data_IF_551100808380
#
_entry.id   IF_551100808380
#
_cell.length_a   1.000
_cell.length_b   1.000
_cell.length_c   1.000
_cell.angle_alpha   90.00
_cell.angle_beta   90.00
_cell.angle_gamma   90.00
#
_symmetry.space_group_name_H-M   'P 1'
#
loop_
_entity.id
_entity.type
_entity.pdbx_description
1 polymer ?
#
# COMPACT_ATOMS: atom_id res chain seq x y z
N UNK A 1 30.38 22.46 8.82
CA UNK A 1 30.99 21.97 7.57
C UNK A 1 31.72 20.71 7.44
N UNK A 2 31.73 19.40 7.16
CA UNK A 2 30.42 19.41 5.48
C UNK A 2 30.16 18.19 6.09
N UNK A 3 28.78 17.64 5.69
CA UNK A 3 28.02 17.88 4.13
C UNK A 3 28.20 17.04 3.20
N UNK A 4 27.42 15.79 3.57
CA UNK A 4 27.13 14.75 2.41
C UNK A 4 26.30 14.06 2.83
N UNK A 5 24.85 14.07 2.49
CA UNK A 5 23.89 13.40 2.38
C UNK A 5 24.04 12.80 1.28
N UNK A 6 24.44 11.29 0.90
CA UNK A 6 24.14 10.90 -0.15
C UNK A 6 22.80 10.45 -1.13
N UNK A 7 22.53 10.64 -2.00
CA UNK A 7 21.02 10.50 -2.69
C UNK A 7 20.10 9.26 -1.90
N UNK A 8 19.03 9.50 -1.80
CA UNK A 8 17.29 9.70 -2.16
C UNK A 8 17.21 8.06 -1.20
N UNK A 9 17.59 7.28 -1.03
CA UNK A 9 16.91 6.18 -0.49
C UNK A 9 16.56 6.62 1.51
N UNK A 10 15.55 6.89 1.93
CA UNK A 10 14.92 7.14 3.14
C UNK A 10 15.25 5.62 3.50
N UNK A 11 16.64 4.88 4.74
CA UNK A 11 16.27 3.79 4.92
C UNK A 11 15.39 3.69 5.76
N UNK A 12 14.42 2.71 5.84
CA UNK A 12 13.55 2.40 6.61
C UNK A 12 13.68 2.35 8.03
N UNK A 13 13.08 2.94 9.10
CA UNK A 13 12.99 2.43 10.46
C UNK A 13 12.29 1.39 10.99
N UNK A 14 12.71 0.39 11.34
CA UNK A 14 11.58 -0.73 11.72
C UNK A 14 10.04 -0.46 12.55
N UNK A 15 10.02 0.66 12.53
CA UNK A 15 8.29 0.99 13.24
C UNK A 15 7.74 1.62 11.75
N UNK A 16 8.76 2.09 11.53
CA UNK A 16 7.51 2.51 9.44
C UNK A 16 7.28 1.45 8.90
N UNK A 17 7.96 0.49 9.06
CA UNK A 17 7.86 -0.87 8.56
C UNK A 17 6.59 -1.40 9.15
N UNK A 18 6.49 -1.87 10.28
CA UNK A 18 5.35 -2.13 11.38
C UNK A 18 4.38 -1.59 10.58
N UNK A 19 4.34 -0.32 10.41
CA UNK A 19 3.07 0.44 10.37
C UNK A 19 2.89 0.65 8.42
N UNK A 20 3.59 0.57 7.63
CA UNK A 20 2.98 0.10 6.81
C UNK A 20 2.81 -1.34 6.13
N UNK A 21 3.26 -2.41 6.85
CA UNK A 21 2.65 -3.67 6.91
C UNK A 21 1.11 -3.62 7.34
N UNK A 22 0.64 -2.95 8.56
CA UNK A 22 -0.53 -2.60 9.22
C UNK A 22 -1.25 -2.01 8.27
N UNK A 23 -1.27 -0.64 7.61
CA UNK A 23 -1.95 -0.03 6.78
C UNK A 23 -2.23 -1.04 5.57
N UNK A 24 -1.27 -1.68 5.22
CA UNK A 24 -1.50 -2.68 3.51
C UNK A 24 -2.29 -3.77 4.22
N UNK A 25 -2.46 -4.27 5.27
CA UNK A 25 -3.67 -5.29 5.73
C UNK A 25 -4.56 -4.85 6.09
N UNK A 26 -4.99 -3.70 5.88
CA UNK A 26 -6.95 -3.22 6.31
C UNK A 26 -7.14 -3.01 5.07
N UNK A 27 -5.89 -2.59 3.77
CA UNK A 27 -6.61 -2.52 2.57
C UNK A 27 -7.49 -3.77 1.72
N UNK A 28 -8.50 -3.68 1.02
CA UNK A 28 -9.64 -4.67 0.89
C UNK A 28 -8.40 -5.20 -0.48
N UNK A 29 -8.39 -6.84 -0.55
CA UNK A 29 -8.12 -7.78 -2.02
C UNK A 29 -9.26 -7.35 -2.90
N UNK A 30 -8.36 -7.02 -4.22
CA UNK A 30 -9.29 -6.60 -5.85
C UNK A 30 -9.02 -5.05 -5.64
N UNK A 31 -9.68 -4.45 -6.45
CA UNK A 31 -10.10 -2.78 -6.84
C UNK A 31 -10.53 -1.97 -5.66
N UNK A 32 -10.07 -1.00 -5.15
CA UNK A 32 -10.60 0.14 -4.69
C UNK A 32 -10.44 1.27 -4.92
N UNK A 33 -11.08 2.68 -4.95
CA UNK A 33 -10.47 4.01 -5.39
C UNK A 33 -10.76 4.50 -4.09
N UNK A 34 -10.00 5.70 -3.91
CA UNK A 34 -9.15 6.34 -2.49
C UNK A 34 -8.82 7.94 -3.28
N UNK A 35 -8.04 7.80 -2.10
CA UNK A 35 -7.47 9.29 -1.86
C UNK A 35 -6.41 9.44 -1.41
N UNK A 36 -4.80 10.03 -2.43
CA UNK A 36 -3.79 9.70 -2.06
C UNK A 36 -3.21 11.11 -1.88
N UNK A 37 -2.91 11.88 -0.98
CA UNK A 37 -2.28 13.40 -1.04
C UNK A 37 -3.34 14.42 -1.60
N UNK A 38 -4.86 14.21 -1.07
CA UNK A 38 -5.61 14.90 -1.87
C UNK A 38 -6.21 14.79 -3.48
N UNK A 39 -5.51 13.40 -4.25
CA UNK A 39 -5.29 13.30 -5.55
C UNK A 39 -6.82 11.96 -5.37
N UNK A 40 -7.53 11.83 -6.47
CA UNK A 40 -8.41 10.59 -6.77
C UNK A 40 -7.38 9.78 -6.92
N UNK A 41 -7.45 8.12 -6.79
CA UNK A 41 -6.67 7.06 -7.28
C UNK A 41 -7.20 5.87 -7.25
N UNK A 42 -7.38 4.66 -8.02
CA UNK A 42 -7.43 3.34 -8.27
C UNK A 42 -6.23 2.93 -7.77
N UNK A 43 -6.72 1.78 -6.50
CA UNK A 43 -5.45 0.50 -6.10
C UNK A 43 -6.48 -1.07 -5.85
N UNK A 44 -5.64 -1.34 -6.38
CA UNK A 44 -5.33 -3.14 -6.69
C UNK A 44 -4.79 -3.85 -6.11
N UNK A 45 -4.68 -4.59 -4.86
CA UNK A 45 -4.45 -5.48 -3.85
C UNK A 45 -4.54 -6.66 -4.09
N UNK A 46 -3.57 -7.58 -4.59
CA UNK A 46 -3.56 -9.40 -5.11
C UNK A 46 -2.72 -9.74 -3.65
N UNK A 47 -3.39 -10.43 -2.92
CA UNK A 47 -2.55 -11.71 -2.04
C UNK A 47 -2.55 -13.57 -3.01
N UNK A 48 -1.35 -13.69 -2.91
CA UNK A 48 -1.01 -14.89 -2.93
C UNK A 48 -2.02 -15.90 -2.12
N UNK A 49 -2.20 -17.40 -2.81
CA UNK A 49 -3.10 -18.13 -1.55
C UNK A 49 -3.01 -18.44 -0.67
N UNK A 50 -1.29 -18.68 -1.05
CA UNK A 50 -0.20 -19.10 -0.01
C UNK A 50 0.18 -17.73 1.44
N UNK A 51 -0.47 -17.37 1.16
CA UNK A 51 -0.48 -15.72 2.24
C UNK A 51 1.23 -15.38 1.69
N UNK A 52 1.91 -15.11 1.27
CA UNK A 52 3.51 -15.33 1.51
C UNK A 52 3.97 -14.09 0.57
N UNK A 53 2.92 -13.78 -0.35
CA UNK A 53 3.15 -12.82 -1.02
C UNK A 53 2.13 -11.73 -1.65
N UNK A 54 2.32 -10.43 -1.92
CA UNK A 54 1.27 -9.82 -1.81
C UNK A 54 1.57 -8.83 -2.95
N UNK A 55 0.82 -8.02 -3.82
CA UNK A 55 0.89 -7.39 -5.00
C UNK A 55 0.00 -5.97 -4.53
N UNK A 56 0.77 -4.66 -5.37
CA UNK A 56 -0.22 -3.55 -5.10
C UNK A 56 0.13 -2.65 -6.29
N UNK A 57 -1.02 -2.61 -7.09
CA UNK A 57 -0.76 -1.57 -8.15
C UNK A 57 -1.73 -0.27 -7.70
N UNK A 58 -0.96 0.95 -8.32
CA UNK A 58 -2.01 1.86 -7.84
C UNK A 58 -1.92 3.03 -8.88
N UNK A 59 -3.09 3.66 -9.46
CA UNK A 59 -3.00 4.50 -10.62
C UNK A 59 -3.72 6.01 -10.49
N UNK A 60 -2.84 7.18 -10.05
CA UNK A 60 -3.92 8.48 -9.98
C UNK A 60 -5.08 8.68 -11.25
N UNK A 61 -6.55 8.06 -10.67
CA UNK A 61 -7.10 8.48 -11.71
C UNK A 61 -7.03 9.93 -12.40
N UNK A 62 -7.09 10.26 -13.89
CA UNK A 62 -6.88 11.71 -14.16
C UNK A 62 -5.55 12.14 -14.80
N UNK A 63 -4.57 11.19 -13.94
CA UNK A 63 -3.26 11.53 -14.42
C UNK A 63 -2.28 10.13 -14.95
N UNK A 64 -1.09 10.65 -15.42
CA UNK A 64 -0.62 9.44 -15.99
C UNK A 64 0.68 8.93 -14.21
N UNK A 65 0.63 9.22 -12.90
CA UNK A 65 1.33 8.95 -11.80
C UNK A 65 0.34 7.10 -11.58
N UNK A 66 2.02 6.42 -10.93
CA UNK A 66 1.57 5.30 -10.71
C UNK A 66 2.66 4.45 -9.36
N UNK A 67 1.41 3.94 -8.67
CA UNK A 67 2.80 3.08 -7.24
C UNK A 67 2.73 1.68 -7.55
N UNK A 68 3.61 0.86 -7.97
CA UNK A 68 3.69 -0.25 -7.72
C UNK A 68 4.64 -1.36 -6.70
N UNK A 69 4.53 -2.11 -6.26
CA UNK A 69 5.27 -2.78 -5.46
C UNK A 69 4.93 -4.44 -5.76
N UNK A 70 6.09 -5.29 -5.47
CA UNK A 70 5.20 -6.23 -4.54
C UNK A 70 6.43 -6.38 -2.76
N UNK A 71 5.45 -7.12 -2.74
CA UNK A 71 5.53 -8.08 -0.76
C UNK A 71 5.98 -9.54 -0.43
N UNK A 72 7.61 -9.73 -0.16
CA UNK A 72 7.31 -10.93 0.18
C UNK A 72 7.17 -11.40 1.82
N UNK A 73 6.76 -12.58 2.06
CA UNK A 73 6.43 -12.75 3.48
C UNK A 73 7.76 -13.88 3.69
N UNK A 74 9.00 -13.50 4.08
CA UNK A 74 9.80 -14.56 4.44
C UNK A 74 9.51 -15.48 5.42
N UNK A 75 9.00 -14.86 6.89
CA UNK A 75 8.65 -15.11 8.05
C UNK A 75 8.01 -14.17 8.65
N UNK A 76 7.25 -14.30 9.65
CA UNK A 76 6.26 -13.58 10.58
C UNK A 76 6.94 -12.74 11.28
N UNK A 77 8.21 -12.19 11.03
CA UNK A 77 9.38 -11.25 11.31
C UNK A 77 9.59 -10.63 10.24
N UNK A 78 9.55 -10.87 8.78
CA UNK A 78 10.90 -10.26 7.82
C UNK A 78 9.79 -10.46 6.85
N UNK A 79 9.71 -9.77 6.17
CA UNK A 79 9.28 -8.85 4.40
C UNK A 79 9.47 -8.23 3.49
N UNK A 80 10.24 -8.64 2.48
CA UNK A 80 10.84 -7.80 1.39
C UNK A 80 10.19 -7.44 0.59
N UNK A 81 9.88 -5.91 0.83
CA UNK A 81 9.19 -4.74 -0.17
C UNK A 81 10.31 -4.64 -1.33
N UNK A 82 9.56 -4.96 -2.38
CA UNK A 82 10.26 -4.55 -4.12
C UNK A 82 9.21 -3.85 -4.65
N UNK A 83 9.48 -2.36 -4.95
CA UNK A 83 8.91 -1.15 -5.43
C UNK A 83 9.23 -1.85 -7.29
N UNK A 84 8.55 -1.06 -8.05
CA UNK A 84 8.77 -1.52 -9.38
C UNK A 84 9.13 -0.63 -10.45
N UNK A 85 10.15 0.11 -10.49
CA UNK A 85 10.65 1.34 -10.85
C UNK A 85 10.79 2.46 -10.85
N UNK A 86 10.31 2.08 -9.26
CA UNK A 86 10.22 3.42 -8.47
C UNK A 86 10.60 3.18 -6.54
N UNK A 87 10.91 4.86 -6.06
CA UNK A 87 11.62 4.66 -4.98
C UNK A 87 11.00 3.81 -3.63
N UNK A 88 11.14 3.08 -2.64
CA UNK A 88 10.64 2.36 -1.42
C UNK A 88 9.89 3.76 -0.80
N UNK A 89 10.42 4.98 -1.21
CA UNK A 89 9.78 6.41 0.25
C UNK A 89 8.53 6.52 -0.75
N UNK A 90 8.53 6.50 -2.22
CA UNK A 90 6.95 6.80 -2.55
C UNK A 90 5.89 5.55 -2.38
N UNK A 91 6.15 4.24 -1.93
CA UNK A 91 5.40 3.21 -1.97
C UNK A 91 4.91 3.61 -0.35
N UNK A 92 6.04 3.45 0.28
CA UNK A 92 5.66 3.73 1.72
C UNK A 92 4.38 5.05 1.89
N UNK A 93 4.70 6.29 1.17
CA UNK A 93 4.21 6.99 1.77
C UNK A 93 2.70 7.14 0.66
N UNK A 94 3.02 5.89 0.11
CA UNK A 94 1.27 5.55 -0.93
C UNK A 94 0.69 4.89 0.63
N UNK A 95 1.37 3.91 0.65
CA UNK A 95 0.37 2.88 1.74
C UNK A 95 0.03 3.46 2.90
N UNK A 96 0.61 4.45 3.68
CA UNK A 96 0.48 5.10 4.58
C UNK A 96 -0.88 6.07 4.17
N UNK A 97 -0.71 7.08 3.37
CA UNK A 97 -1.54 8.06 2.98
C UNK A 97 -2.59 7.78 2.13
N UNK A 98 -2.88 6.56 1.69
CA UNK A 98 -4.02 5.97 1.03
C UNK A 98 -5.44 6.29 2.01
N UNK A 99 -6.05 6.60 1.42
CA UNK A 99 -7.49 6.40 2.10
C UNK A 99 -8.66 5.99 1.17
N UNK A 100 -9.14 4.50 1.62
CA UNK A 100 -9.58 3.95 0.46
C UNK A 100 -11.23 4.37 0.49
N UNK A 101 -11.90 4.63 -0.35
CA UNK A 101 -13.46 4.48 -0.47
C UNK A 101 -14.37 3.78 -0.37
N UNK A 102 -14.40 2.70 1.03
CA UNK A 102 -14.93 1.46 0.99
C UNK A 102 -16.68 1.77 0.73
N UNK A 103 -17.29 0.93 0.22
CA UNK A 103 -18.58 1.21 -0.01
C UNK A 103 -19.36 0.56 1.50
N UNK A 104 -19.97 0.79 1.73
CA UNK A 104 -20.62 1.07 3.09
C UNK A 104 -21.31 -0.05 3.38
N UNK A 105 -20.56 -1.00 3.91
CA UNK A 105 -20.77 -2.78 4.82
C UNK A 105 -22.56 -2.16 4.31
N UNK A 106 -23.26 -3.46 3.51
CA UNK A 106 -24.26 -4.18 3.43
C UNK A 106 -24.83 -3.64 5.04
N UNK A 107 -25.91 -2.72 5.52
CA UNK A 107 -26.83 -3.72 6.35
C UNK A 107 -27.08 -4.80 6.37
N UNK A 108 -27.30 -5.61 7.79
CA UNK A 108 -27.58 -7.23 7.18
C UNK A 108 -29.22 -6.78 7.37
N UNK A 109 -29.69 -7.60 6.07
CA UNK A 109 -30.88 -7.59 6.11
C UNK A 109 -31.74 -7.89 7.34
N UNK A 110 -32.74 -7.51 8.21
CA UNK A 110 -33.46 -8.25 8.71
C UNK A 110 -34.12 -8.64 8.17
N UNK A 111 -34.12 -10.24 8.76
CA UNK A 111 -34.82 -11.30 8.20
C UNK A 111 -36.25 -11.22 8.45
N UNK A 112 -37.40 -11.40 7.71
CA UNK A 112 -38.80 -10.89 8.43
C UNK A 112 -38.99 -12.52 9.05
N UNK A 113 -39.01 -11.80 10.98
CA UNK A 113 -39.72 -13.35 11.52
C UNK A 113 -40.25 -13.96 11.57
#
# INVERSE_FOLDING_TARGET
MSGRVTKGTRELLPLDFRQFERALAQLPDGYTEGYFQGRPWGATVKRSADGKRLWLYGEELGATDIVSFNLYFLSDEKAVLKPCEMSSAKVLDFVLGFSPILPARPEPICAPG
#
